data_IF_374549325371
#
_entry.id   IF_374549325371
#
_cell.length_a   1.000
_cell.length_b   1.000
_cell.length_c   1.000
_cell.angle_alpha   90.00
_cell.angle_beta   90.00
_cell.angle_gamma   90.00
#
_symmetry.space_group_name_H-M   'P 1'
#
loop_
_entity.id
_entity.type
_entity.pdbx_description
1 polymer ?
#
# COMPACT_ATOMS: atom_id res chain seq x y z
N UNK A 1 28.58 -26.67 -7.56
CA UNK A 1 26.78 -26.41 -7.02
C UNK A 1 26.54 -25.46 -5.90
N UNK A 2 25.71 -24.50 -7.08
CA UNK A 2 25.65 -23.09 -6.57
C UNK A 2 24.35 -23.77 -5.16
N UNK A 3 24.39 -23.14 -3.88
CA UNK A 3 23.29 -23.03 -2.44
C UNK A 3 22.37 -22.07 -3.64
N UNK A 4 21.47 -22.61 -4.07
CA UNK A 4 20.27 -22.00 -4.68
C UNK A 4 19.44 -21.40 -3.44
N UNK A 5 19.37 -19.95 -3.56
CA UNK A 5 18.87 -19.31 -2.32
C UNK A 5 17.36 -19.93 -2.15
N UNK A 6 17.19 -20.50 -0.91
CA UNK A 6 15.57 -21.06 -1.03
C UNK A 6 14.03 -19.64 -0.79
N UNK A 7 13.51 -19.78 -2.28
CA UNK A 7 13.25 -18.68 -2.61
C UNK A 7 11.98 -19.36 -2.49
N UNK A 8 11.37 -19.82 -1.54
CA UNK A 8 10.26 -20.47 -1.54
C UNK A 8 9.53 -19.28 -1.17
N UNK A 9 8.13 -19.41 -1.61
CA UNK A 9 6.69 -18.28 -1.81
C UNK A 9 6.68 -17.72 -0.43
N UNK A 10 7.13 -18.28 1.19
CA UNK A 10 6.65 -17.26 1.94
C UNK A 10 8.18 -16.70 2.62
N UNK A 11 9.30 -17.16 1.87
CA UNK A 11 10.80 -16.62 2.19
C UNK A 11 10.94 -15.32 1.04
N UNK A 12 10.56 -15.51 -0.52
CA UNK A 12 10.42 -14.40 -1.20
C UNK A 12 9.12 -13.31 -0.79
N UNK A 13 7.88 -13.22 0.02
CA UNK A 13 7.23 -12.52 0.18
C UNK A 13 7.94 -11.95 1.48
N UNK A 14 8.49 -12.63 2.68
CA UNK A 14 9.68 -11.68 4.10
C UNK A 14 10.45 -10.90 3.42
N UNK A 15 11.32 -11.35 1.82
CA UNK A 15 12.24 -10.78 1.48
C UNK A 15 12.20 -9.25 0.71
N UNK A 16 10.66 -9.76 0.14
CA UNK A 16 10.01 -8.76 -0.78
C UNK A 16 9.57 -7.20 -0.18
N UNK A 17 9.10 -7.77 1.27
CA UNK A 17 8.29 -6.80 2.24
C UNK A 17 9.63 -5.42 2.47
N UNK A 18 10.49 -5.59 2.98
CA UNK A 18 11.60 -4.11 3.34
C UNK A 18 12.01 -3.48 2.31
N UNK A 19 12.28 -4.03 1.01
CA UNK A 19 12.04 -3.74 -0.52
C UNK A 19 11.09 -2.76 -0.54
N UNK A 20 9.98 -3.25 -0.64
CA UNK A 20 8.87 -2.42 -1.35
C UNK A 20 8.38 -1.63 0.04
N UNK A 21 8.58 -1.60 1.04
CA UNK A 21 8.76 -0.57 2.42
C UNK A 21 9.68 0.70 2.22
N UNK A 22 10.87 0.46 1.45
CA UNK A 22 11.82 1.61 1.10
C UNK A 22 11.23 2.40 -0.08
N UNK A 23 11.03 1.23 -1.14
CA UNK A 23 10.49 1.90 -2.47
C UNK A 23 9.33 2.59 -2.58
N UNK A 24 8.49 2.57 -1.60
CA UNK A 24 6.98 3.00 -0.96
C UNK A 24 7.24 4.93 -0.70
N UNK A 25 7.93 4.43 0.54
CA UNK A 25 8.78 5.34 1.20
C UNK A 25 9.07 6.14 0.75
N UNK A 26 10.18 5.86 -0.26
CA UNK A 26 11.20 6.83 -1.05
C UNK A 26 10.08 7.66 -2.06
N UNK A 27 9.32 7.45 -2.62
CA UNK A 27 8.54 7.72 -3.71
C UNK A 27 7.63 9.17 -3.01
N UNK A 28 7.08 8.08 -2.08
CA UNK A 28 6.30 9.29 -1.04
C UNK A 28 6.84 10.44 -0.26
N UNK A 29 8.70 10.35 -0.01
CA UNK A 29 9.30 11.34 0.22
C UNK A 29 9.41 12.10 -1.04
N UNK A 30 10.11 11.62 -2.17
CA UNK A 30 10.14 12.50 -2.86
C UNK A 30 8.82 13.47 -3.52
N UNK A 31 7.91 13.02 -3.52
CA UNK A 31 6.80 13.56 -4.11
C UNK A 31 6.25 14.90 -2.87
N UNK A 32 7.25 15.01 -1.65
CA UNK A 32 6.78 15.43 -0.37
C UNK A 32 5.60 15.49 0.52
N UNK A 33 5.46 13.93 0.32
CA UNK A 33 3.30 13.43 0.98
C UNK A 33 3.87 13.10 2.33
N UNK A 34 5.25 13.03 2.60
CA UNK A 34 5.90 12.64 3.97
C UNK A 34 6.89 13.47 4.17
N UNK A 35 7.14 13.67 5.77
CA UNK A 35 8.35 14.69 6.11
C UNK A 35 7.86 16.04 6.33
N UNK A 36 8.44 16.85 6.57
CA UNK A 36 8.43 18.48 7.31
C UNK A 36 9.01 19.32 6.15
N UNK A 37 8.89 19.16 4.75
CA UNK A 37 9.59 19.92 3.42
C UNK A 37 9.08 20.52 2.89
N UNK A 38 9.11 21.22 2.02
CA UNK A 38 8.71 22.25 0.88
C UNK A 38 8.37 21.12 -0.22
N UNK A 39 7.56 21.02 -1.09
CA UNK A 39 7.53 19.94 -2.19
C UNK A 39 5.71 19.92 -2.64
N UNK A 40 5.83 20.05 -3.86
CA UNK A 40 4.27 19.54 -4.58
C UNK A 40 3.12 18.99 -3.96
N UNK A 41 3.56 17.98 -3.27
CA UNK A 41 2.52 17.08 -2.21
C UNK A 41 2.21 18.48 -1.01
N UNK A 42 2.87 19.72 -0.38
CA UNK A 42 2.53 20.00 0.59
C UNK A 42 1.87 21.34 -0.05
N UNK A 43 2.34 21.95 -1.05
CA UNK A 43 1.53 22.65 -2.08
C UNK A 43 0.30 21.93 -2.43
N UNK A 44 0.37 21.36 -2.81
CA UNK A 44 -1.59 20.39 -2.90
C UNK A 44 -2.03 20.30 -1.03
N UNK A 45 -1.70 19.95 0.00
CA UNK A 45 -2.37 20.12 0.90
C UNK A 45 -3.30 21.36 1.24
N UNK A 46 -1.84 22.50 1.20
CA UNK A 46 -2.85 23.98 1.36
C UNK A 46 -3.82 24.16 -0.29
N UNK A 47 -3.34 23.74 -1.18
CA UNK A 47 -4.40 24.12 -1.91
C UNK A 47 -5.93 23.89 -1.97
N UNK A 48 -5.97 22.48 -1.43
CA UNK A 48 -7.02 22.05 -0.91
C UNK A 48 -7.64 22.05 0.85
N UNK A 49 -6.59 22.81 1.35
CA UNK A 49 -7.15 23.15 2.59
C UNK A 49 -7.07 22.32 3.72
N UNK A 50 -5.83 21.48 3.67
CA UNK A 50 -5.53 20.01 4.45
C UNK A 50 -4.28 20.34 5.41
N UNK A 51 -4.83 19.78 6.59
CA UNK A 51 -3.91 19.24 7.25
C UNK A 51 -2.29 18.49 6.81
N UNK A 52 -3.04 17.15 6.35
CA UNK A 52 -1.75 16.60 5.89
C UNK A 52 -2.71 15.69 4.61
N UNK A 53 -1.76 14.87 3.98
CA UNK A 53 -2.31 13.89 2.94
C UNK A 53 -2.29 12.61 3.08
N UNK A 54 -2.32 12.22 4.52
CA UNK A 54 -2.00 11.10 5.02
C UNK A 54 -3.21 9.98 4.54
N UNK A 55 -4.40 10.88 4.86
CA UNK A 55 -6.04 9.82 4.48
C UNK A 55 -6.02 9.05 3.12
N UNK A 56 -5.42 10.19 2.23
CA UNK A 56 -5.36 9.75 0.63
C UNK A 56 -3.95 9.32 0.16
N UNK A 57 -2.85 8.77 1.01
CA UNK A 57 -1.68 8.24 0.34
C UNK A 57 -1.99 6.82 0.04
N UNK A 58 -2.77 6.16 0.48
CA UNK A 58 -3.76 4.72 0.51
C UNK A 58 -5.06 5.07 -0.48
N UNK A 59 -6.04 5.51 -0.23
CA UNK A 59 -7.34 5.92 -1.17
C UNK A 59 -7.51 5.95 -2.12
N UNK A 60 -6.63 7.00 -2.68
CA UNK A 60 -6.14 7.01 -4.06
C UNK A 60 -6.04 5.92 -4.92
N UNK A 61 -5.65 4.51 -4.56
CA UNK A 61 -5.32 3.42 -5.37
C UNK A 61 -7.20 2.82 -5.71
N UNK A 62 -8.18 3.39 -4.97
CA UNK A 62 -9.60 3.16 -5.27
C UNK A 62 -10.46 4.34 -5.72
N UNK A 63 -10.44 5.27 -4.98
CA UNK A 63 -11.48 6.38 -4.52
C UNK A 63 -11.61 7.42 -6.11
N UNK A 64 -10.57 6.67 -6.79
CA UNK A 64 -10.72 7.91 -8.29
C UNK A 64 -11.96 6.61 -9.12
N UNK A 65 -12.07 5.45 -8.98
CA UNK A 65 -13.11 4.68 -9.76
C UNK A 65 -14.20 3.72 -9.01
N UNK A 66 -14.42 3.82 -7.76
CA UNK A 66 -15.27 3.11 -7.06
C UNK A 66 -15.20 4.00 -5.62
N UNK A 67 -16.45 3.51 -5.24
CA UNK A 67 -16.36 4.20 -3.76
C UNK A 67 -15.19 2.76 -2.73
N UNK A 68 -15.03 3.36 -1.44
CA UNK A 68 -14.24 2.66 -0.23
C UNK A 68 -15.36 2.31 0.69
N UNK A 69 -15.48 1.36 0.98
CA UNK A 69 -15.96 0.87 2.37
C UNK A 69 -15.02 1.69 3.39
N UNK A 70 -16.22 2.66 4.84
CA UNK A 70 -15.52 2.87 6.24
C UNK A 70 -14.61 1.98 6.66
N UNK A 71 -15.00 0.32 6.42
CA UNK A 71 -14.52 -0.64 7.22
C UNK A 71 -12.86 -0.73 6.56
N UNK A 72 -12.77 -0.68 5.67
CA UNK A 72 -11.35 -1.12 5.21
C UNK A 72 -10.68 0.35 5.02
N UNK A 73 -11.03 1.63 5.83
CA UNK A 73 -10.25 2.79 6.22
C UNK A 73 -9.92 2.28 7.97
N UNK A 74 -11.26 1.62 8.50
CA UNK A 74 -10.49 1.44 9.90
C UNK A 74 -10.05 0.13 10.07
N UNK A 75 -9.99 -1.07 9.44
CA UNK A 75 -8.98 -1.47 8.71
C UNK A 75 -7.26 -0.70 8.41
N UNK A 76 -7.48 0.43 7.94
CA UNK A 76 -6.15 0.71 7.57
C UNK A 76 -5.54 1.64 9.13
N UNK A 77 -6.28 2.10 10.16
CA UNK A 77 -5.97 2.70 11.16
C UNK A 77 -5.55 1.88 12.31
N UNK A 78 -6.29 0.48 12.15
CA UNK A 78 -6.65 -0.58 13.44
C UNK A 78 -5.46 -0.81 14.14
N UNK A 79 -4.03 -0.20 14.00
CA UNK A 79 -3.22 -0.59 14.98
C UNK A 79 -2.24 0.78 15.75
N UNK A 80 -3.51 2.40 15.41
CA UNK A 80 -3.80 3.18 16.52
C UNK A 80 -4.29 3.53 17.83
N UNK A 81 -3.67 4.34 18.79
CA UNK A 81 -4.28 4.11 19.45
C UNK A 81 -5.87 5.18 19.52
N UNK A 82 -6.82 4.82 19.84
CA UNK A 82 -8.07 5.53 19.78
C UNK A 82 -8.33 5.86 18.34
N UNK A 83 -8.20 4.42 17.56
CA UNK A 83 -8.54 4.32 16.13
C UNK A 83 -10.27 4.52 15.75
N UNK A 84 -10.64 3.89 16.52
CA UNK A 84 -12.52 4.78 16.20
C UNK A 84 -12.49 6.32 16.32
N UNK A 85 -12.13 6.56 17.03
CA UNK A 85 -12.17 7.84 16.95
C UNK A 85 -11.56 8.40 16.29
N UNK A 86 -10.24 8.28 15.77
CA UNK A 86 -9.34 8.80 14.68
C UNK A 86 -10.22 8.43 13.65
N UNK A 87 -10.77 7.59 13.05
CA UNK A 87 -11.79 7.41 11.95
C UNK A 87 -12.75 8.14 12.04
N UNK A 88 -13.02 8.10 12.92
CA UNK A 88 -14.41 9.50 13.15
C UNK A 88 -14.50 10.90 12.53
N UNK A 89 -12.86 11.37 13.77
CA UNK A 89 -12.48 12.41 12.99
C UNK A 89 -12.12 12.46 11.59
N UNK A 90 -11.09 11.99 11.51
CA UNK A 90 -10.77 12.00 10.02
C UNK A 90 -11.84 12.22 9.07
N UNK A 91 -12.76 10.79 8.63
CA UNK A 91 -14.13 11.01 7.71
C UNK A 91 -14.50 12.54 8.01
N UNK A 92 -15.07 12.91 9.36
CA UNK A 92 -15.66 13.97 9.36
C UNK A 92 -15.15 15.14 9.34
N UNK A 93 -13.58 15.45 9.21
CA UNK A 93 -12.81 16.36 8.76
C UNK A 93 -13.15 16.86 6.88
N UNK A 94 -12.92 15.51 6.16
CA UNK A 94 -13.08 15.54 5.09
C UNK A 94 -13.94 15.48 4.33
N UNK A 95 -15.53 14.84 4.82
CA UNK A 95 -16.64 15.52 4.41
C UNK A 95 -16.96 16.80 4.66
N UNK A 96 -16.72 17.30 5.71
CA UNK A 96 -16.77 19.03 6.09
C UNK A 96 -15.74 19.90 4.43
N UNK A 97 -14.88 18.53 4.63
CA UNK A 97 -13.77 19.67 3.67
C UNK A 97 -14.77 19.86 1.94
N UNK A 98 -15.53 19.02 2.24
CA UNK A 98 -16.05 18.48 0.30
C UNK A 98 -15.59 17.55 -0.05
N UNK A 99 -14.67 16.39 0.69
CA UNK A 99 -13.95 15.86 -0.38
C UNK A 99 -14.47 14.27 -0.84
N UNK A 100 -15.07 13.82 0.44
CA UNK A 100 -15.91 12.60 0.10
C UNK A 100 -17.22 13.06 0.83
N UNK A 101 -18.41 12.15 0.20
CA UNK A 101 -19.41 11.79 1.22
C UNK A 101 -19.83 10.30 1.63
N UNK A 102 -20.66 10.28 2.55
CA UNK A 102 -20.96 8.94 3.11
C UNK A 102 -21.98 8.52 2.28
N UNK A 103 -22.17 7.26 1.62
CA UNK A 103 -23.48 6.69 1.23
C UNK A 103 -23.57 5.27 1.04
N UNK A 104 -24.20 4.60 1.95
CA UNK A 104 -24.28 2.95 2.42
C UNK A 104 -23.42 2.62 2.93
N UNK A 105 -22.62 3.67 4.13
CA UNK A 105 -21.15 3.18 4.48
C UNK A 105 -19.98 3.45 3.60
N UNK A 106 -19.95 3.72 2.55
CA UNK A 106 -18.64 3.90 1.82
C UNK A 106 -18.78 5.73 1.71
N UNK A 107 -17.18 5.33 1.36
CA UNK A 107 -16.76 6.43 1.05
C UNK A 107 -16.55 7.10 -0.53
N UNK A 108 -17.78 8.21 -0.67
CA UNK A 108 -17.28 8.36 -2.48
C UNK A 108 -16.79 9.69 -2.60
N UNK A 109 -16.09 9.64 -3.44
CA UNK A 109 -15.05 10.80 -4.07
C UNK A 109 -16.02 12.12 -4.57
N UNK A 110 -16.00 13.49 -3.74
CA UNK A 110 -16.49 14.09 -5.07
C UNK A 110 -16.02 14.65 -5.96
N UNK A 111 -16.24 15.57 -6.75
CA UNK A 111 -15.35 16.29 -8.08
C UNK A 111 -14.40 16.96 -7.65
N UNK A 112 -14.09 17.57 -6.30
CA UNK A 112 -13.26 18.13 -5.91
C UNK A 112 -12.03 16.99 -5.34
N UNK A 113 -12.46 15.66 -4.42
CA UNK A 113 -12.25 15.15 -4.35
C UNK A 113 -10.89 14.20 -5.71
N UNK A 114 -11.99 13.86 -6.17
CA UNK A 114 -11.01 13.57 -7.97
C UNK A 114 -10.16 14.54 -8.23
N UNK A 115 -10.16 15.55 -8.17
CA UNK A 115 -9.42 16.61 -8.80
C UNK A 115 -8.12 16.60 -7.87
N UNK A 116 -8.42 16.58 -6.85
CA UNK A 116 -6.63 16.24 -5.71
C UNK A 116 -6.21 15.37 -5.44
N UNK A 117 -7.22 14.53 -5.98
CA UNK A 117 -6.47 12.46 -6.27
C UNK A 117 -5.70 12.78 -7.77
N UNK A 118 -6.02 13.10 -8.55
CA UNK A 118 -5.34 13.42 -9.84
C UNK A 118 -3.97 14.41 -10.37
N UNK A 119 -4.30 15.58 -9.08
CA UNK A 119 -2.81 16.59 -9.06
C UNK A 119 -2.20 15.40 -7.34
N UNK A 120 -2.44 14.80 -6.97
CA UNK A 120 -1.71 13.79 -6.23
C UNK A 120 -0.78 12.91 -7.12
N UNK A 121 -1.79 12.43 -7.80
CA UNK A 121 -1.21 10.76 -9.02
C UNK A 121 -0.01 11.87 -9.29
N UNK A 122 -0.34 13.11 -9.93
CA UNK A 122 0.54 13.93 -10.85
C UNK A 122 2.43 14.03 -10.30
N UNK A 123 2.07 14.67 -8.88
CA UNK A 123 2.95 14.65 -8.13
C UNK A 123 3.96 13.29 -7.76
N UNK A 124 3.34 11.90 -8.01
CA UNK A 124 3.69 10.81 -7.88
C UNK A 124 4.50 10.15 -9.15
N UNK A 125 3.73 10.59 -10.08
CA UNK A 125 4.04 10.36 -11.80
C UNK A 125 5.28 11.33 -11.38
N UNK A 126 5.45 12.50 -11.24
CA UNK A 126 6.64 12.89 -11.41
C UNK A 126 7.86 12.64 -10.69
N UNK A 127 7.61 12.10 -9.27
CA UNK A 127 8.51 11.27 -7.96
C UNK A 127 8.85 10.38 -8.61
N UNK A 128 8.02 9.54 -9.02
CA UNK A 128 8.74 7.77 -9.45
C UNK A 128 9.76 8.01 -10.95
N UNK A 129 9.51 9.24 -11.89
CA UNK A 129 10.11 9.45 -13.07
C UNK A 129 11.37 10.06 -12.75
N UNK A 130 11.65 10.88 -11.54
CA UNK A 130 12.76 11.41 -10.91
C UNK A 130 14.04 10.05 -10.27
N UNK A 131 13.01 9.24 -9.39
CA UNK A 131 13.81 8.05 -8.44
C UNK A 131 13.71 6.79 -9.84
N UNK A 132 12.74 6.46 -10.47
CA UNK A 132 13.14 5.31 -11.00
C UNK A 132 13.36 4.95 -12.83
N UNK A 133 13.01 6.78 -13.56
CA UNK A 133 13.02 7.30 -14.86
C UNK A 133 12.70 6.44 -15.50
N UNK A 134 13.84 5.54 -16.56
CA UNK A 134 13.09 4.29 -17.95
C UNK A 134 13.57 3.27 -17.36
N UNK A 135 13.73 2.86 -16.29
CA UNK A 135 14.62 2.14 -15.67
C UNK A 135 14.32 0.65 -16.47
N UNK A 136 15.02 0.02 -17.54
CA UNK A 136 14.53 -1.31 -18.55
C UNK A 136 13.75 -2.36 -17.30
N UNK A 137 13.78 -2.72 -15.82
CA UNK A 137 13.15 -4.09 -14.80
C UNK A 137 11.79 -3.70 -15.04
N UNK A 138 11.33 -1.92 -14.95
CA UNK A 138 10.17 -1.60 -14.57
C UNK A 138 8.37 -2.58 -15.73
N UNK A 139 8.61 -2.71 -17.03
CA UNK A 139 7.77 -3.48 -17.27
C UNK A 139 7.74 -4.62 -16.77
N UNK A 140 8.57 -5.31 -16.62
CA UNK A 140 9.05 -6.97 -16.57
C UNK A 140 8.17 -6.77 -14.97
N UNK A 141 8.61 -6.39 -13.69
CA UNK A 141 8.05 -5.78 -12.14
C UNK A 141 6.31 -5.89 -12.39
N UNK A 142 6.13 -4.71 -13.60
CA UNK A 142 4.65 -4.48 -13.78
C UNK A 142 3.62 -5.65 -13.85
N UNK A 143 4.19 -6.59 -14.82
CA UNK A 143 3.76 -7.61 -15.21
C UNK A 143 3.95 -8.50 -14.07
N UNK A 144 5.05 -9.43 -13.68
CA UNK A 144 4.74 -10.06 -12.64
C UNK A 144 4.01 -9.38 -10.82
N UNK A 145 3.78 -7.85 -10.54
CA UNK A 145 3.05 -7.87 -9.81
C UNK A 145 1.77 -7.52 -9.91
N UNK A 146 1.25 -7.68 -11.17
CA UNK A 146 -0.29 -7.62 -11.90
C UNK A 146 -0.98 -9.06 -11.70
N UNK A 147 0.34 -10.18 -12.37
CA UNK A 147 0.29 -11.40 -12.08
C UNK A 147 -0.20 -12.00 -9.97
N UNK A 148 0.70 -11.27 -9.37
CA UNK A 148 0.34 -11.32 -7.94
C UNK A 148 -0.91 -11.06 -7.17
N UNK A 149 -0.84 -9.43 -7.78
CA UNK A 149 -2.19 -8.91 -7.50
C UNK A 149 -3.67 -9.98 -7.82
N UNK A 150 -3.56 -10.31 -8.66
CA UNK A 150 -4.72 -11.08 -10.16
C UNK A 150 -5.22 -12.38 -9.48
N UNK A 151 -4.28 -13.44 -8.33
CA UNK A 151 -4.05 -13.83 -7.72
C UNK A 151 -4.14 -14.27 -6.00
N UNK A 152 -3.89 -12.81 -6.00
CA UNK A 152 -3.98 -12.57 -4.34
C UNK A 152 -5.23 -12.49 -3.74
N UNK A 153 -5.10 -13.94 -2.41
CA UNK A 153 -6.71 -13.23 -1.65
C UNK A 153 -7.24 -12.31 -0.82
N UNK A 154 -8.26 -11.96 -1.13
CA UNK A 154 -8.56 -10.89 -0.07
C UNK A 154 -9.41 -11.09 1.31
N UNK A 155 -8.87 -10.92 2.71
CA UNK A 155 -9.06 -11.16 3.80
C UNK A 155 -10.79 -10.53 3.75
N UNK A 156 -11.62 -11.26 4.54
CA UNK A 156 -12.99 -10.62 4.43
C UNK A 156 -12.75 -9.76 5.36
N UNK A 157 -12.88 -8.36 5.32
CA UNK A 157 -12.91 -6.96 5.87
C UNK A 157 -11.79 -6.56 6.07
N UNK A 158 -11.32 -6.81 5.19
CA UNK A 158 -9.07 -6.35 4.74
C UNK A 158 -9.15 -5.63 3.41
N UNK A 159 -8.21 -4.45 3.79
CA UNK A 159 -8.00 -3.43 2.93
C UNK A 159 -7.99 -3.71 2.12
N UNK A 160 -7.18 -4.52 1.31
CA UNK A 160 -6.61 -4.83 0.10
C UNK A 160 -8.42 -5.48 -1.15
N UNK A 161 -9.21 -5.97 -0.57
CA UNK A 161 -9.99 -5.92 -1.32
C UNK A 161 -10.67 -4.73 -1.86
N UNK A 162 -10.70 -3.87 -1.10
CA UNK A 162 -11.33 -2.57 -1.09
C UNK A 162 -10.24 -1.80 -2.20
N UNK A 163 -9.01 -1.92 -2.49
CA UNK A 163 -8.29 -1.45 -3.28
C UNK A 163 -7.67 -1.98 -4.29
N UNK A 164 -7.66 -3.43 -4.53
CA UNK A 164 -7.43 -3.93 -5.86
C UNK A 164 -8.53 -4.22 -6.15
N UNK A 165 -8.39 -4.31 -7.84
CA UNK A 165 -7.23 -3.85 -8.82
C UNK A 165 -7.03 -2.56 -8.72
N UNK A 166 -5.71 -1.79 -7.96
CA UNK A 166 -5.80 -0.38 -7.93
C UNK A 166 -5.44 0.64 -8.67
N UNK A 167 -6.71 1.56 -8.92
CA UNK A 167 -6.57 2.77 -9.79
C UNK A 167 -5.28 2.98 -10.76
N UNK A 168 -5.22 2.90 -12.09
CA UNK A 168 -4.45 2.91 -13.13
C UNK A 168 -4.86 4.16 -14.07
N UNK A 169 -4.48 5.63 -13.94
CA UNK A 169 -4.65 6.51 -14.98
C UNK A 169 -4.48 6.21 -16.36
N UNK A 170 -5.27 6.91 -17.22
CA UNK A 170 -4.85 6.17 -18.54
C UNK A 170 -3.75 7.33 -18.95
N UNK A 171 -2.76 6.24 -19.36
CA UNK A 171 -1.22 6.49 -20.09
C UNK A 171 -0.27 6.87 -19.16
N UNK A 172 -0.81 6.28 -18.10
CA UNK A 172 0.35 6.30 -16.64
C UNK A 172 1.83 5.55 -16.86
N UNK A 173 2.75 5.96 -16.26
CA UNK A 173 3.71 5.27 -16.83
C UNK A 173 4.48 3.60 -16.11
N UNK A 174 5.34 3.18 -16.48
CA UNK A 174 5.28 2.03 -15.94
C UNK A 174 5.60 2.24 -14.55
N UNK A 175 6.61 3.33 -14.26
CA UNK A 175 6.42 3.63 -12.82
C UNK A 175 5.48 3.89 -11.80
N UNK A 176 5.01 4.66 -12.35
CA UNK A 176 3.22 5.11 -11.87
C UNK A 176 2.51 3.87 -11.69
N UNK A 177 2.66 2.95 -12.77
CA UNK A 177 2.11 1.81 -12.37
C UNK A 177 1.97 0.57 -11.84
N UNK A 178 3.91 0.41 -11.48
CA UNK A 178 4.53 -0.27 -10.21
C UNK A 178 4.26 0.24 -8.73
N UNK A 179 4.18 1.62 -9.05
CA UNK A 179 4.30 2.01 -7.51
C UNK A 179 2.64 2.23 -7.14
N UNK A 180 1.72 2.09 -7.68
CA UNK A 180 0.25 1.78 -7.37
C UNK A 180 -0.04 0.25 -7.33
N UNK A 181 1.05 -0.58 -8.06
CA UNK A 181 1.03 -1.98 -7.34
C UNK A 181 1.58 -2.47 -6.48
N UNK A 182 2.46 -1.66 -6.02
CA UNK A 182 3.30 -2.12 -5.19
C UNK A 182 2.30 -1.73 -3.70
N UNK A 183 1.71 -0.35 -3.77
CA UNK A 183 0.59 0.38 -2.90
C UNK A 183 -0.51 -0.79 -2.36
N UNK A 184 -1.45 -1.15 -3.52
CA UNK A 184 -1.82 -2.08 -3.30
C UNK A 184 -1.58 -3.81 -2.29
N UNK A 185 -0.47 -4.12 -3.30
CA UNK A 185 0.18 -5.17 -2.52
C UNK A 185 0.78 -5.18 -1.07
N UNK A 186 1.28 -4.06 -0.22
CA UNK A 186 0.87 -3.61 0.89
C UNK A 186 0.35 -3.79 1.95
N UNK A 187 -0.96 -3.34 0.97
CA UNK A 187 -2.60 -3.82 2.00
C UNK A 187 -2.58 -5.52 2.22
N UNK A 188 -2.44 -6.27 1.07
CA UNK A 188 -2.60 -7.37 1.15
C UNK A 188 -1.67 -8.33 2.15
N UNK A 189 -0.57 -7.65 2.20
CA UNK A 189 0.38 -8.40 3.71
C UNK A 189 0.25 -7.41 5.00
N UNK A 190 -0.33 -6.46 5.16
CA UNK A 190 -0.91 -5.66 5.91
C UNK A 190 -2.13 -6.66 6.75
N UNK A 191 -3.28 -7.29 5.78
CA UNK A 191 -4.55 -7.65 5.75
C UNK A 191 -3.86 -9.66 6.23
N UNK A 192 -2.61 -10.43 5.29
CA UNK A 192 -2.13 -11.10 5.88
C UNK A 192 -1.37 -11.23 7.40
N UNK A 193 -1.23 -9.74 7.92
CA UNK A 193 -0.45 -9.92 9.23
C UNK A 193 -1.70 -9.45 10.30
N UNK A 194 -2.93 -8.86 9.87
CA UNK A 194 -3.91 -9.06 11.41
C UNK A 194 -4.61 -10.33 11.27
N UNK A 195 -4.54 -11.24 10.11
CA UNK A 195 -4.91 -12.35 10.26
C UNK A 195 -4.00 -13.29 11.07
N UNK A 196 -3.15 -13.20 11.09
CA UNK A 196 -1.85 -14.33 11.74
C UNK A 196 -2.14 -13.61 13.48
N UNK A 197 -2.21 -12.18 13.79
CA UNK A 197 -2.38 -11.68 14.99
C UNK A 197 -3.32 -11.99 15.53
N UNK A 198 -4.62 -12.15 14.62
CA UNK A 198 -5.91 -12.94 15.15
C UNK A 198 -6.26 -13.77 15.39
N UNK A 199 -5.33 -14.69 14.52
CA UNK A 199 -5.15 -16.27 15.12
C UNK A 199 -5.17 -16.85 16.47
N UNK A 200 -4.10 -15.80 16.72
CA UNK A 200 -3.76 -15.77 18.51
C UNK A 200 -4.37 -15.09 19.34
N UNK A 201 -5.54 -15.04 19.00
CA UNK A 201 -6.33 -14.02 19.84
C UNK A 201 -5.90 -12.44 20.37
N UNK A 202 -4.69 -11.85 20.00
CA UNK A 202 -4.30 -11.03 20.81
C UNK A 202 -5.14 -9.79 20.37
N UNK A 203 -5.28 -8.81 20.98
CA UNK A 203 -5.53 -7.66 20.65
C UNK A 203 -5.15 -6.46 20.05
N UNK A 204 -4.67 -5.45 19.06
CA UNK A 204 -4.53 -4.32 18.44
C UNK A 204 -3.66 -3.79 19.35
N UNK A 205 -3.67 -3.17 21.27
CA UNK A 205 -2.99 -2.95 22.29
C UNK A 205 -1.79 -4.33 22.41
N UNK A 206 -1.88 -5.27 22.61
CA UNK A 206 -1.04 -6.59 22.72
C UNK A 206 0.09 -6.80 21.81
N UNK A 207 -0.36 -6.59 20.73
CA UNK A 207 0.47 -6.63 19.57
C UNK A 207 1.69 -5.52 19.53
N UNK A 208 0.62 -4.24 20.17
CA UNK A 208 1.68 -3.04 19.71
C UNK A 208 2.79 -3.23 20.98
N UNK A 209 2.40 -3.60 21.66
CA UNK A 209 3.04 -3.75 23.33
C UNK A 209 4.27 -5.48 23.06
N UNK A 210 4.08 -6.42 22.71
CA UNK A 210 4.70 -7.23 22.20
C UNK A 210 6.29 -6.99 22.15
N UNK A 211 6.87 -7.13 22.92
CA UNK A 211 8.52 -7.11 22.91
C UNK A 211 9.03 -8.48 21.65
N UNK A 212 10.59 -8.08 20.76
CA UNK A 212 10.80 -9.45 20.04
C UNK A 212 11.69 -10.37 20.43
N UNK A 213 11.02 -11.53 20.04
CA UNK A 213 11.25 -12.64 20.68
C UNK A 213 10.60 -14.04 19.94
N UNK A 214 10.44 -15.22 20.62
CA UNK A 214 9.72 -16.73 19.78
C UNK A 214 8.57 -16.37 19.38
N UNK A 215 7.49 -15.92 20.45
CA UNK A 215 6.18 -16.07 20.39
C UNK A 215 5.66 -15.30 19.27
N UNK A 216 6.40 -13.87 19.00
CA UNK A 216 6.33 -12.68 17.92
C UNK A 216 6.77 -13.69 16.74
N UNK A 217 8.34 -13.96 16.62
CA UNK A 217 8.82 -14.82 15.78
C UNK A 217 7.86 -15.41 15.02
N UNK A 218 6.84 -16.41 15.92
CA UNK A 218 6.19 -17.70 15.11
C UNK A 218 5.15 -16.92 14.48
N UNK A 219 4.34 -15.81 14.77
CA UNK A 219 3.64 -15.35 14.36
C UNK A 219 3.87 -14.37 13.15
N UNK A 220 4.98 -13.45 12.90
CA UNK A 220 5.56 -13.19 11.79
C UNK A 220 5.99 -13.90 10.81
N UNK A 221 6.38 -15.39 11.09
CA UNK A 221 6.05 -16.41 10.16
C UNK A 221 4.64 -17.18 9.36
N UNK A 222 3.94 -16.98 10.05
CA UNK A 222 2.63 -17.16 9.77
C UNK A 222 2.10 -16.34 9.06
N UNK A 223 2.39 -15.14 9.26
CA UNK A 223 2.62 -13.87 8.31
C UNK A 223 3.22 -13.86 7.33
N UNK A 224 4.54 -14.54 6.95
CA UNK A 224 5.17 -14.46 6.19
C UNK A 224 4.49 -15.84 4.93
N UNK A 225 4.10 -16.70 5.65
CA UNK A 225 3.21 -17.90 4.92
C UNK A 225 2.00 -17.07 4.10
N UNK A 226 0.97 -16.78 5.15
CA UNK A 226 -0.12 -16.00 4.03
C UNK A 226 0.57 -14.87 3.15
N UNK A 227 1.10 -14.06 3.57
CA UNK A 227 1.63 -12.98 2.44
C UNK A 227 2.00 -13.81 1.22
N UNK A 228 2.96 -14.99 1.63
CA UNK A 228 3.89 -15.35 0.28
C UNK A 228 2.80 -16.48 -0.45
N UNK A 229 1.56 -16.51 -0.32
CA UNK A 229 1.12 -17.34 -0.81
C UNK A 229 0.80 -16.75 -2.68
N UNK A 230 0.40 -15.38 -3.07
CA UNK A 230 0.79 -15.26 -4.20
C UNK A 230 1.83 -15.71 -4.82
N UNK A 231 2.88 -15.61 -4.12
CA UNK A 231 4.48 -15.57 -5.16
C UNK A 231 4.55 -17.33 -5.57
N UNK A 232 3.22 -18.06 -4.83
CA UNK A 232 3.45 -19.22 -5.60
C UNK A 232 2.92 -19.39 -7.07
N UNK A 233 2.96 -18.44 -7.43
CA UNK A 233 2.14 -18.25 -9.29
C UNK A 233 3.57 -18.19 -10.12
N UNK A 234 4.45 -17.69 -9.27
CA UNK A 234 5.84 -17.30 -9.76
C UNK A 234 6.65 -18.49 -9.79
N UNK A 235 7.27 -18.58 -11.02
CA UNK A 235 8.53 -19.80 -10.91
C UNK A 235 9.66 -19.41 -9.91
N UNK A 236 10.57 -20.14 -9.58
CA UNK A 236 12.59 -19.62 -8.67
C UNK A 236 12.71 -18.46 -9.54
N UNK A 237 12.66 -18.27 -10.82
CA UNK A 237 13.98 -17.44 -11.35
C UNK A 237 12.93 -16.29 -11.35
N UNK A 238 11.37 -16.37 -11.99
CA UNK A 238 11.06 -15.50 -11.57
C UNK A 238 10.82 -14.54 -10.45
N UNK A 239 11.05 -15.45 -9.00
CA UNK A 239 11.04 -14.53 -7.87
C UNK A 239 12.29 -14.30 -7.76
N UNK A 240 13.54 -14.44 -8.48
CA UNK A 240 14.89 -14.27 -8.37
C UNK A 240 14.77 -12.64 -9.00
N UNK A 241 14.60 -12.39 -9.97
CA UNK A 241 13.93 -11.47 -10.98
C UNK A 241 12.89 -10.54 -10.29
N UNK A 242 12.28 -10.66 -9.49
CA UNK A 242 11.72 -9.70 -8.92
C UNK A 242 12.28 -9.29 -7.88
N UNK A 243 13.11 -9.39 -7.31
CA UNK A 243 13.40 -9.63 -6.02
C UNK A 243 15.33 -8.53 -6.72
N UNK A 244 15.82 -9.08 -7.25
CA UNK A 244 16.98 -8.29 -7.98
C UNK A 244 16.25 -7.34 -8.44
N UNK A 245 15.19 -6.82 -9.54
CA UNK A 245 14.25 -6.35 -9.94
C UNK A 245 13.89 -4.91 -9.07
N UNK A 246 13.48 -5.00 -7.82
CA UNK A 246 13.19 -4.09 -6.80
C UNK A 246 14.32 -3.74 -6.50
N UNK A 247 15.21 -4.67 -6.18
CA UNK A 247 16.94 -4.10 -5.48
C UNK A 247 17.15 -3.22 -6.12
N UNK A 248 17.55 -3.47 -7.39
CA UNK A 248 17.70 -1.91 -8.39
C UNK A 248 17.67 -0.82 -8.59
N UNK A 249 16.24 -0.37 -7.85
CA UNK A 249 15.35 0.41 -8.31
C UNK A 249 15.79 1.57 -7.16
N UNK A 250 16.05 2.59 -7.11
CA UNK A 250 16.21 3.57 -6.05
C UNK A 250 14.66 4.33 -5.28
N UNK A 251 15.27 4.02 -3.79
CA UNK A 251 14.61 4.94 -2.71
C UNK A 251 15.68 4.87 -1.58
#
# INVERSE_FOLDING_TARGET
MSHILDLSPARCGALVDPIMNRLHTAVHREAGAIGTGSGPAVALRNHFGLPDLGFYLTLRLALPIRPVPVTAVAALLRYFPDCDAMLHREVDQQVRAGLITIDGGDLVATGRCRQMLEELTACYASAVATLWGEDPALPRLVTLFDRLIGVAESAPGGVFGALAPPYQPTGGSAGLILFNLLGAFRCHRADAHAAAWAAVGLTAAQITAMAPGPERDLIEDDTNVRAGQPFADLNPEERLELLAGLGRLRG
#
